data_IF_344368197155
#
_entry.id   IF_344368197155
#
_cell.length_a   1.000
_cell.length_b   1.000
_cell.length_c   1.000
_cell.angle_alpha   90.00
_cell.angle_beta   90.00
_cell.angle_gamma   90.00
#
_symmetry.space_group_name_H-M   'P 1'
#
loop_
_entity.id
_entity.type
_entity.pdbx_description
1 polymer ?
#
# COMPACT_ATOMS: atom_id res chain seq x y z
N UNK A 1 5.87 8.12 16.71
CA UNK A 1 6.80 7.08 16.68
C UNK A 1 7.82 6.45 18.00
N UNK A 2 8.75 7.43 17.90
CA UNK A 2 9.79 7.15 18.87
C UNK A 2 9.21 7.51 20.37
N UNK A 3 8.50 8.63 20.32
CA UNK A 3 8.05 9.68 21.64
C UNK A 3 6.70 8.69 22.15
N UNK A 4 6.22 7.78 20.82
CA UNK A 4 4.88 7.40 21.38
C UNK A 4 5.22 5.50 22.13
N UNK A 5 6.66 5.28 22.23
CA UNK A 5 7.21 4.10 22.66
C UNK A 5 6.76 2.69 21.89
N UNK A 6 6.50 3.34 20.65
CA UNK A 6 6.00 2.02 19.35
C UNK A 6 8.11 1.38 18.42
N UNK A 7 7.80 0.46 18.68
CA UNK A 7 9.40 0.11 18.43
C UNK A 7 9.45 0.05 17.00
N UNK A 8 10.39 0.59 16.05
CA UNK A 8 10.80 0.79 15.01
C UNK A 8 11.07 -0.15 14.36
N UNK A 9 10.54 -1.43 13.26
CA UNK A 9 11.03 -2.84 12.89
C UNK A 9 11.64 -2.47 11.86
N UNK A 10 11.60 -1.38 10.84
CA UNK A 10 12.41 -1.02 9.72
C UNK A 10 11.71 0.18 9.23
N UNK A 11 12.47 0.65 8.66
CA UNK A 11 12.76 2.21 7.80
C UNK A 11 12.64 2.52 6.30
N UNK A 12 11.90 2.52 5.74
CA UNK A 12 12.22 3.36 4.55
C UNK A 12 12.46 4.94 4.71
N UNK A 13 14.21 5.05 4.65
CA UNK A 13 13.98 6.38 4.98
C UNK A 13 14.59 7.90 3.46
N UNK A 14 14.53 7.24 2.29
CA UNK A 14 14.88 8.16 1.02
C UNK A 14 14.90 7.46 -0.39
N UNK A 15 15.41 7.82 -0.89
CA UNK A 15 16.23 7.61 -2.36
C UNK A 15 15.37 8.39 -3.73
N UNK A 16 16.67 8.64 -4.38
CA UNK A 16 16.16 9.46 -5.93
C UNK A 16 14.56 9.02 -6.99
N UNK A 17 13.81 8.14 -6.11
CA UNK A 17 12.97 7.13 -7.59
C UNK A 17 11.24 7.68 -6.25
N UNK A 18 10.24 7.05 -7.13
CA UNK A 18 8.67 7.26 -6.46
C UNK A 18 8.85 5.31 -6.33
N UNK A 19 7.77 5.17 -5.57
CA UNK A 19 8.08 3.63 -5.11
C UNK A 19 6.48 3.57 -4.26
N UNK A 20 5.97 2.31 -5.09
CA UNK A 20 4.60 1.99 -4.76
C UNK A 20 4.84 1.09 -3.17
N UNK A 21 4.45 1.18 -2.02
CA UNK A 21 4.36 0.49 -0.96
C UNK A 21 3.19 -0.60 -0.72
N UNK A 22 2.89 -1.80 -0.85
CA UNK A 22 2.17 -2.57 -0.24
C UNK A 22 2.03 -3.08 0.98
N UNK A 23 1.64 -3.15 1.98
CA UNK A 23 1.17 -3.06 3.26
C UNK A 23 0.22 -4.52 3.83
N UNK A 24 0.69 -5.58 4.49
CA UNK A 24 -0.04 -6.48 4.75
C UNK A 24 -0.41 -6.48 6.81
N UNK A 25 -1.58 -6.23 6.83
CA UNK A 25 -1.57 -5.98 8.43
C UNK A 25 -2.07 -7.31 9.00
N UNK A 26 -2.05 -8.26 8.27
CA UNK A 26 -2.42 -9.68 8.64
C UNK A 26 -1.04 -10.21 9.32
N UNK A 27 -0.01 -9.93 8.82
CA UNK A 27 1.38 -10.27 8.97
C UNK A 27 2.96 -9.03 9.46
N UNK A 28 2.20 -8.03 9.41
CA UNK A 28 3.11 -7.34 8.95
C UNK A 28 4.07 -6.61 8.25
N UNK A 29 4.49 -7.52 7.33
CA UNK A 29 5.32 -7.44 5.79
C UNK A 29 4.86 -6.11 5.09
N UNK A 30 5.48 -5.33 4.69
CA UNK A 30 6.03 -3.94 3.56
C UNK A 30 6.58 -4.96 2.45
N UNK A 31 5.92 -4.82 1.02
CA UNK A 31 6.27 -4.85 0.31
C UNK A 31 6.46 -4.05 -0.56
N UNK A 32 8.13 -3.73 -1.48
CA UNK A 32 7.95 -2.46 -1.64
C UNK A 32 8.42 -2.76 -2.68
N UNK A 33 7.74 -1.50 -4.32
CA UNK A 33 8.40 -1.68 -5.60
C UNK A 33 9.12 -0.12 -5.54
N UNK A 34 10.00 0.00 -6.40
CA UNK A 34 10.32 0.74 -7.20
C UNK A 34 9.37 1.13 -8.79
N UNK A 35 9.24 2.26 -8.56
CA UNK A 35 8.69 2.45 -9.87
C UNK A 35 9.25 3.31 -10.86
N UNK A 36 9.78 2.70 -12.32
CA UNK A 36 10.51 3.24 -13.24
C UNK A 36 9.78 4.62 -13.86
N UNK A 37 8.39 3.94 -14.65
CA UNK A 37 7.33 5.24 -14.78
C UNK A 37 6.07 5.39 -14.13
N UNK A 38 6.54 7.16 -13.98
CA UNK A 38 5.31 7.71 -13.76
C UNK A 38 3.97 7.61 -14.34
N UNK A 39 3.17 6.27 -14.46
CA UNK A 39 1.80 7.01 -15.15
C UNK A 39 0.72 7.31 -14.30
N UNK A 40 0.67 8.67 -14.26
CA UNK A 40 -0.09 9.44 -13.07
C UNK A 40 -1.33 9.28 -13.18
N UNK A 41 -1.56 9.41 -15.17
CA UNK A 41 -3.09 8.99 -15.27
C UNK A 41 -4.10 7.87 -15.07
N UNK A 42 -3.31 6.74 -15.00
CA UNK A 42 -3.55 6.08 -14.39
C UNK A 42 -4.23 5.81 -12.85
N UNK A 43 -3.71 7.15 -12.14
CA UNK A 43 -3.89 7.15 -10.43
C UNK A 43 -5.28 7.76 -10.53
N UNK A 44 -5.37 8.79 -11.45
CA UNK A 44 -6.95 10.13 -11.78
C UNK A 44 -7.98 8.80 -11.60
N UNK A 45 -7.74 8.32 -12.60
CA UNK A 45 -8.84 6.89 -13.24
C UNK A 45 -9.66 6.23 -11.80
N UNK A 46 -8.54 5.69 -10.88
CA UNK A 46 -8.77 4.81 -9.65
C UNK A 46 -9.14 5.99 -9.07
N UNK A 47 -8.47 7.14 -8.60
CA UNK A 47 -9.33 8.26 -7.49
C UNK A 47 -10.65 8.40 -7.92
N UNK A 48 -10.83 8.57 -9.19
CA UNK A 48 -12.67 8.59 -9.56
C UNK A 48 -13.19 8.18 -9.80
N UNK A 49 -12.64 6.59 -10.33
CA UNK A 49 -13.20 5.49 -10.09
C UNK A 49 -13.55 5.12 -7.82
N UNK A 50 -12.72 5.06 -7.13
CA UNK A 50 -12.84 5.10 -5.84
C UNK A 50 -13.67 5.91 -5.27
N UNK A 51 -14.26 7.15 -5.70
CA UNK A 51 -15.26 8.68 -4.72
C UNK A 51 -16.48 8.09 -5.56
N UNK A 52 -16.65 7.37 -6.71
CA UNK A 52 -17.93 7.21 -7.43
C UNK A 52 -18.85 5.80 -6.41
N UNK A 53 -17.58 5.07 -5.70
CA UNK A 53 -17.79 3.86 -5.02
C UNK A 53 -18.56 4.39 -3.53
N UNK A 54 -19.81 4.84 -3.08
CA UNK A 54 -19.91 5.10 -1.77
C UNK A 54 -19.70 3.52 -1.14
N UNK A 55 -19.05 3.65 0.08
CA UNK A 55 -18.46 2.92 1.59
C UNK A 55 -19.71 1.58 1.23
N UNK A 56 -20.72 1.60 0.75
CA UNK A 56 -21.84 0.38 1.03
C UNK A 56 -21.34 -0.85 0.15
N UNK A 57 -20.06 -0.93 -0.31
CA UNK A 57 -19.67 -2.05 -1.59
C UNK A 57 -18.28 -2.02 -2.32
N UNK A 58 -17.49 -1.80 -0.99
CA UNK A 58 -15.95 -1.86 -1.52
C UNK A 58 -15.25 -3.27 -1.86
N UNK A 59 -14.92 -3.27 -3.27
CA UNK A 59 -14.25 -4.24 -3.61
C UNK A 59 -13.15 -4.48 -2.43
N UNK A 60 -13.05 -5.29 -1.57
CA UNK A 60 -12.42 -5.82 -0.60
C UNK A 60 -10.68 -5.61 -1.13
N UNK A 61 -10.17 -4.08 -0.66
CA UNK A 61 -8.61 -4.42 -1.13
C UNK A 61 -7.68 -5.58 -1.09
N UNK A 62 -7.37 -6.28 -2.28
CA UNK A 62 -6.14 -7.35 -1.92
C UNK A 62 -5.20 -7.16 -1.54
N UNK A 63 -5.36 -6.80 -0.22
CA UNK A 63 -4.89 -7.12 0.63
C UNK A 63 -3.92 -8.60 1.22
N UNK A 64 -3.14 -8.59 1.17
CA UNK A 64 -2.21 -10.22 1.01
C UNK A 64 -3.17 -11.60 1.50
N UNK A 65 -3.28 -12.01 -0.14
CA UNK A 65 -4.50 -12.78 0.15
C UNK A 65 -3.45 -14.25 1.43
N UNK A 66 -3.44 -14.87 2.08
CA UNK A 66 -2.84 -15.78 2.89
C UNK A 66 -2.57 -16.55 2.05
N UNK A 67 -1.13 -16.82 1.83
CA UNK A 67 -0.49 -17.94 1.12
C UNK A 67 -1.53 -19.27 1.81
N UNK A 68 -2.34 -19.83 0.61
CA UNK A 68 -2.67 -20.91 0.88
C UNK A 68 -2.08 -21.77 1.79
N UNK A 69 -1.87 -22.61 3.17
CA UNK A 69 -1.07 -23.18 3.68
C UNK A 69 -1.55 -24.63 2.91
N UNK A 70 -1.26 -25.69 2.27
CA UNK A 70 -1.08 -27.15 2.06
C UNK A 70 -1.22 -27.69 3.04
#
# INVERSE_FOLDING_TARGET
MREAGVPIVAEDVGGGYPRKIDYCPADGRARIKRLRDLRNATIAERDQSFLGQSADGLPTPRYCQPSRQE
#
